data_IF_448907177582
#
_entry.id   IF_448907177582
#
_cell.length_a   1.000
_cell.length_b   1.000
_cell.length_c   1.000
_cell.angle_alpha   90.00
_cell.angle_beta   90.00
_cell.angle_gamma   90.00
#
_symmetry.space_group_name_H-M   'P 1'
#
loop_
_entity.id
_entity.type
_entity.pdbx_description
1 polymer ?
#
# COMPACT_ATOMS: atom_id res chain seq x y z
N UNK A 1 -12.65 -1.80 19.08
CA UNK A 1 -13.27 -1.08 17.35
C UNK A 1 -12.42 -1.43 16.31
N UNK A 2 -10.76 -1.76 16.69
CA UNK A 2 -10.05 -2.23 15.75
C UNK A 2 -10.49 -3.62 14.98
N UNK A 3 -10.94 -4.77 16.26
CA UNK A 3 -11.40 -6.02 15.85
C UNK A 3 -12.67 -5.81 14.42
N UNK A 4 -13.43 -5.25 14.99
CA UNK A 4 -14.80 -4.96 13.62
C UNK A 4 -14.19 -4.68 12.22
N UNK A 5 -13.33 -4.14 12.91
CA UNK A 5 -12.53 -3.37 10.79
C UNK A 5 -11.84 -4.08 10.42
N UNK A 6 -10.50 -5.16 11.53
CA UNK A 6 -10.18 -6.35 10.34
C UNK A 6 -11.51 -7.38 10.41
N UNK A 7 -12.34 -7.64 10.83
CA UNK A 7 -13.38 -8.59 10.87
C UNK A 7 -14.19 -8.12 9.35
N UNK A 8 -14.33 -7.16 9.35
CA UNK A 8 -15.13 -6.22 8.02
C UNK A 8 -14.09 -6.89 6.82
N UNK A 9 -12.69 -6.48 6.78
CA UNK A 9 -11.91 -6.72 5.83
C UNK A 9 -11.43 -7.77 5.54
N UNK A 10 -11.57 -9.17 6.66
CA UNK A 10 -11.53 -10.87 6.14
C UNK A 10 -12.71 -11.06 5.61
N UNK A 11 -13.98 -10.53 6.01
CA UNK A 11 -15.52 -10.48 5.16
C UNK A 11 -15.31 -10.42 3.77
N UNK A 12 -14.73 -9.20 3.30
CA UNK A 12 -14.72 -8.86 2.38
C UNK A 12 -13.35 -9.59 1.18
N UNK A 13 -12.37 -9.63 1.72
CA UNK A 13 -11.06 -10.84 1.31
C UNK A 13 -11.62 -11.71 1.27
N UNK A 14 -12.25 -12.86 2.16
CA UNK A 14 -12.62 -14.51 2.18
C UNK A 14 -13.75 -14.64 0.48
N UNK A 15 -14.72 -13.68 0.06
CA UNK A 15 -15.10 -13.47 -0.91
C UNK A 15 -14.49 -13.42 -1.81
N UNK A 16 -12.90 -13.35 -2.24
CA UNK A 16 -12.29 -12.83 -3.37
C UNK A 16 -12.20 -14.39 -4.02
N UNK A 17 -12.37 -14.53 -5.33
CA UNK A 17 -12.25 -15.75 -5.99
C UNK A 17 -11.05 -16.74 -6.31
N UNK A 18 -10.07 -15.60 -5.90
CA UNK A 18 -8.24 -16.34 -5.39
C UNK A 18 -8.01 -16.68 -4.45
N UNK A 19 -8.93 -16.77 -3.20
CA UNK A 19 -8.37 -17.25 -1.98
C UNK A 19 -9.12 -18.94 -1.98
N UNK A 20 -8.42 -19.89 -1.97
CA UNK A 20 -8.77 -21.33 -2.18
C UNK A 20 -8.38 -21.57 -0.03
N UNK A 21 -7.99 -21.02 0.57
CA UNK A 21 -7.12 -21.28 1.53
C UNK A 21 -7.32 -20.37 2.77
N UNK A 22 -7.22 -20.19 4.16
CA UNK A 22 -6.92 -19.49 5.00
C UNK A 22 -5.08 -18.55 4.91
N UNK A 23 -4.41 -19.76 4.18
CA UNK A 23 -3.23 -19.16 4.14
C UNK A 23 -3.14 -18.45 3.03
N UNK A 24 -3.65 -18.94 1.66
CA UNK A 24 -3.49 -17.65 0.63
C UNK A 24 -4.03 -16.61 1.13
N UNK A 25 -4.72 -16.06 1.88
CA UNK A 25 -5.81 -15.02 2.21
C UNK A 25 -4.75 -14.19 3.29
N UNK A 26 -3.58 -14.94 4.45
CA UNK A 26 -2.91 -13.99 5.22
C UNK A 26 -2.02 -13.91 4.14
N UNK A 27 -1.34 -14.13 3.07
CA UNK A 27 -0.49 -13.84 2.66
C UNK A 27 -0.58 -12.95 1.21
N UNK A 28 -1.99 -12.57 0.87
CA UNK A 28 -2.36 -11.58 0.28
C UNK A 28 -2.83 -10.47 0.99
N UNK A 29 -3.14 -10.43 2.43
CA UNK A 29 -3.11 -9.58 2.86
C UNK A 29 -2.07 -8.90 3.47
N UNK A 30 -0.96 -9.91 3.85
CA UNK A 30 0.63 -9.27 4.39
C UNK A 30 1.23 -8.32 3.86
N UNK A 31 1.39 -8.52 2.49
CA UNK A 31 2.02 -7.02 1.75
C UNK A 31 1.10 -6.24 1.03
N UNK A 32 0.28 -6.35 1.70
CA UNK A 32 -0.49 -4.56 1.19
C UNK A 32 -0.59 -4.64 2.87
N UNK A 33 -0.32 -4.61 4.14
CA UNK A 33 -0.47 -4.17 5.81
C UNK A 33 0.97 -3.87 5.66
N UNK A 34 1.98 -4.17 4.94
CA UNK A 34 3.39 -4.40 5.19
C UNK A 34 3.56 -2.70 4.33
N UNK A 35 3.05 -2.62 2.90
CA UNK A 35 3.68 -1.70 2.39
C UNK A 35 2.50 0.08 3.02
N UNK A 36 1.37 -0.68 3.68
CA UNK A 36 0.69 0.96 4.33
C UNK A 36 1.53 0.99 5.70
N UNK A 37 2.03 0.03 6.39
CA UNK A 37 2.79 0.43 7.23
C UNK A 37 4.35 0.90 7.06
N UNK A 38 4.78 0.45 5.70
CA UNK A 38 6.23 0.96 5.36
C UNK A 38 5.99 2.66 4.85
N UNK A 39 4.94 2.89 4.67
CA UNK A 39 4.47 4.47 3.86
C UNK A 39 4.00 5.54 5.35
N UNK A 40 3.73 4.67 6.26
CA UNK A 40 2.99 5.79 7.54
C UNK A 40 4.95 5.42 8.45
N UNK A 41 5.38 4.86 7.81
CA UNK A 41 6.96 4.93 8.77
C UNK A 41 7.77 5.94 7.68
N UNK A 42 7.90 5.87 6.71
CA UNK A 42 8.98 6.89 5.70
C UNK A 42 7.92 8.46 6.40
N UNK A 43 6.77 8.89 6.49
CA UNK A 43 6.01 9.98 6.43
C UNK A 43 6.22 10.29 8.03
N UNK A 44 6.13 9.60 9.01
CA UNK A 44 7.08 10.06 10.41
C UNK A 44 8.49 10.37 10.05
N UNK A 45 9.48 9.88 9.52
CA UNK A 45 10.64 9.99 9.28
C UNK A 45 10.83 11.03 8.16
N UNK A 46 9.96 11.44 7.40
CA UNK A 46 10.36 12.65 6.67
C UNK A 46 10.14 13.89 7.74
N UNK A 47 8.58 13.87 8.41
CA UNK A 47 8.14 14.57 9.42
C UNK A 47 9.34 15.19 10.29
N UNK A 48 10.02 13.92 10.93
CA UNK A 48 11.07 14.32 11.91
C UNK A 48 12.12 14.89 10.79
N UNK A 49 12.77 14.55 10.21
CA UNK A 49 13.98 15.30 9.26
C UNK A 49 13.87 16.69 8.86
N UNK A 50 12.40 17.04 8.59
CA UNK A 50 11.88 18.53 8.05
C UNK A 50 11.88 19.02 9.58
N UNK A 51 11.77 18.60 11.00
CA UNK A 51 11.54 19.54 11.93
C UNK A 51 13.31 19.47 12.63
N UNK A 52 13.95 18.70 11.91
CA UNK A 52 15.28 18.43 12.89
C UNK A 52 16.44 19.78 11.42
N UNK A 53 15.63 19.62 10.38
CA UNK A 53 16.06 20.75 9.61
C UNK A 53 17.70 19.95 8.19
N UNK A 54 16.96 18.45 8.58
CA UNK A 54 17.77 17.39 8.20
C UNK A 54 16.82 17.16 6.10
N UNK A 55 17.75 16.55 5.30
CA UNK A 55 17.15 16.30 4.07
C UNK A 55 16.79 14.58 4.61
N UNK A 56 15.59 14.16 3.93
CA UNK A 56 15.56 12.87 4.43
C UNK A 56 14.85 12.35 2.76
N UNK A 57 15.54 11.35 2.29
CA UNK A 57 15.41 10.40 1.08
C UNK A 57 14.58 9.46 1.14
N UNK A 58 13.25 9.23 0.87
CA UNK A 58 12.37 8.11 0.88
C UNK A 58 13.14 6.63 0.30
N UNK A 59 12.72 5.85 0.75
CA UNK A 59 13.17 4.46 0.20
C UNK A 59 12.26 4.47 -1.00
N UNK A 60 10.89 4.61 -0.79
CA UNK A 60 10.19 4.25 -2.06
C UNK A 60 10.05 5.19 -3.05
N UNK A 61 10.35 5.17 -4.12
CA UNK A 61 9.97 6.55 -5.23
C UNK A 61 8.40 7.08 -5.17
N UNK A 62 8.49 8.04 -5.71
CA UNK A 62 6.91 8.64 -5.72
C UNK A 62 5.84 7.66 -5.86
N UNK A 63 6.48 7.28 -7.24
CA UNK A 63 5.22 6.50 -8.27
C UNK A 63 3.96 4.94 -7.27
N UNK A 64 5.56 5.00 -6.31
CA UNK A 64 5.22 3.26 -5.73
C UNK A 64 4.47 3.97 -4.27
N UNK A 65 4.42 4.60 -4.29
CA UNK A 65 4.15 5.61 -3.00
C UNK A 65 2.37 4.88 -2.56
N UNK A 66 1.92 4.85 -1.14
CA UNK A 66 0.85 4.15 -0.93
C UNK A 66 -0.51 5.44 -1.78
N UNK A 67 -0.24 6.74 -1.12
CA UNK A 67 -0.93 7.56 -1.56
C UNK A 67 -1.27 7.91 -3.06
N UNK A 68 -0.21 7.05 -3.75
CA UNK A 68 -0.33 7.33 -5.43
C UNK A 68 -1.67 6.09 -6.28
N UNK A 69 -0.98 4.87 -5.41
CA UNK A 69 -1.89 4.06 -6.15
C UNK A 69 -2.42 3.36 -5.61
N UNK A 70 -2.43 3.14 -4.19
CA UNK A 70 -3.54 2.32 -3.82
C UNK A 70 -4.36 3.33 -2.67
N UNK A 71 -4.44 4.46 -2.52
CA UNK A 71 -5.47 4.74 -1.78
C UNK A 71 -5.37 6.74 -2.53
N UNK A 72 -5.22 6.98 -3.87
CA UNK A 72 -5.22 8.32 -3.90
C UNK A 72 -6.33 9.10 -3.39
N UNK A 73 -5.72 10.63 -3.06
CA UNK A 73 -6.40 11.22 -2.46
C UNK A 73 -6.88 12.30 -3.51
N UNK A 74 -7.83 12.92 -3.18
CA UNK A 74 -8.44 14.43 -3.56
C UNK A 74 -7.43 15.21 -2.88
N UNK A 75 -7.86 16.42 -2.80
CA UNK A 75 -7.32 17.64 -2.38
C UNK A 75 -8.42 18.06 -0.71
N UNK A 76 -9.46 17.44 -1.01
CA UNK A 76 -10.37 16.88 0.30
C UNK A 76 -9.78 15.80 1.58
N UNK A 77 -9.06 15.50 0.71
CA UNK A 77 -8.35 13.93 1.61
C UNK A 77 -9.29 12.71 1.56
N UNK A 78 -10.18 12.79 0.20
CA UNK A 78 -11.45 11.62 0.45
C UNK A 78 -10.39 10.84 -1.45
N UNK A 79 -10.92 9.75 -0.96
CA UNK A 79 -10.58 8.93 -2.16
C UNK A 79 -10.52 9.61 -3.40
N UNK A 80 -9.81 9.87 -4.23
CA UNK A 80 -10.12 10.03 -5.72
C UNK A 80 -10.13 8.92 -6.86
N UNK A 81 -11.66 8.95 -7.14
CA UNK A 81 -12.04 8.28 -8.02
C UNK A 81 -11.72 8.26 -8.95
N UNK A 82 -11.38 9.21 -9.84
CA UNK A 82 -10.44 9.66 -11.16
C UNK A 82 -8.77 9.12 -11.38
N UNK A 83 -8.28 9.16 -10.22
CA UNK A 83 -6.96 8.49 -10.24
C UNK A 83 -7.04 6.79 -9.53
N UNK A 84 -8.19 6.69 -8.49
CA UNK A 84 -7.73 4.71 -8.16
C UNK A 84 -8.29 4.04 -9.64
N UNK A 85 -6.75 3.00 -9.15
CA UNK A 85 -7.15 2.03 -10.12
C UNK A 85 -7.63 0.99 -9.77
N UNK A 86 -8.55 0.70 -10.51
CA UNK A 86 -9.58 -0.62 -9.87
C UNK A 86 -10.14 -1.88 -11.19
N UNK A 87 -9.72 -2.60 -10.66
CA UNK A 87 -9.86 -4.08 -11.06
C UNK A 87 -8.75 -4.14 -12.40
N UNK A 88 -8.71 -3.93 -13.39
CA UNK A 88 -7.51 -4.73 -14.68
C UNK A 88 -6.21 -3.41 -14.43
N UNK A 89 -6.55 -2.73 -13.92
CA UNK A 89 -5.21 -1.74 -14.30
C UNK A 89 -4.67 -1.69 -13.01
N UNK A 90 -5.29 -1.69 -12.00
CA UNK A 90 -4.92 -2.26 -10.81
C UNK A 90 -4.01 -3.60 -10.91
N UNK A 91 -4.50 -4.50 -11.33
CA UNK A 91 -3.94 -5.81 -11.34
C UNK A 91 -2.29 -5.74 -12.32
N UNK A 92 -2.14 -4.76 -13.14
CA UNK A 92 -1.60 -5.03 -14.02
C UNK A 92 -0.39 -4.02 -13.98
N UNK A 93 -1.24 -2.63 -12.77
CA UNK A 93 0.01 -1.80 -12.40
C UNK A 93 1.17 -2.92 -11.47
N UNK A 94 0.24 -3.52 -10.01
CA UNK A 94 0.97 -4.29 -9.46
C UNK A 94 1.71 -5.23 -9.60
N UNK A 95 1.50 -6.09 -10.93
CA UNK A 95 2.18 -7.21 -11.46
C UNK A 95 3.40 -6.72 -12.65
N UNK A 96 3.10 -5.67 -13.02
CA UNK A 96 4.01 -5.39 -14.23
C UNK A 96 5.03 -4.00 -13.67
N UNK A 97 4.56 -3.70 -12.88
CA UNK A 97 5.28 -2.73 -11.97
C UNK A 97 5.63 -2.30 -10.48
N UNK A 98 5.01 -2.42 -9.92
CA UNK A 98 5.31 -2.06 -8.68
C UNK A 98 5.82 -3.61 -7.85
N UNK A 99 5.58 -5.05 -7.94
CA UNK A 99 6.35 -5.67 -7.63
C UNK A 99 8.03 -5.85 -8.35
N UNK A 100 7.62 -5.68 -10.04
CA UNK A 100 9.40 -5.54 -10.46
C UNK A 100 10.09 -4.57 -9.71
N UNK A 101 9.36 -3.34 -9.33
CA UNK A 101 10.14 -2.40 -8.32
C UNK A 101 10.51 -3.00 -6.86
N UNK A 102 9.58 -3.60 -6.43
CA UNK A 102 10.07 -4.00 -5.05
C UNK A 102 11.06 -4.97 -5.08
N UNK A 103 10.92 -5.92 -6.19
CA UNK A 103 12.10 -7.22 -6.18
C UNK A 103 13.51 -6.24 -6.64
N UNK A 104 13.76 -4.90 -7.14
CA UNK A 104 14.92 -4.65 -7.06
C UNK A 104 15.34 -4.16 -5.87
N UNK A 105 14.84 -4.23 -4.94
CA UNK A 105 15.68 -3.83 -3.26
C UNK A 105 16.34 -5.23 -2.96
N UNK A 106 17.71 -5.18 -2.91
CA UNK A 106 18.84 -6.02 -2.23
C UNK A 106 18.79 -5.70 -1.08
N UNK A 107 18.85 -6.83 -0.14
CA UNK A 107 20.08 -6.57 1.09
C UNK A 107 21.53 -6.40 0.48
N UNK A 108 22.07 -5.69 0.92
CA UNK A 108 23.61 -5.35 0.88
C UNK A 108 24.32 -6.61 2.19
#
# INVERSE_FOLDING_TARGET
MFEQTFKNIDDTLWKDAGCSSELDYVEQTSWVLFLKYLDDLEKDKQTAAELSGKTYKPIIDDEFKWDVWAAPKDGNGKLDHHKALSGDDLREFVDLKLFPYLKKFKTQ
#
